data_IF_620708661976
#
_entry.id   IF_620708661976
#
_cell.length_a   1.000
_cell.length_b   1.000
_cell.length_c   1.000
_cell.angle_alpha   90.00
_cell.angle_beta   90.00
_cell.angle_gamma   90.00
#
_symmetry.space_group_name_H-M   'P 1'
#
loop_
_entity.id
_entity.type
_entity.pdbx_description
1 polymer ?
#
# COMPACT_ATOMS: atom_id res chain seq x y z
N UNK A 1 9.11 18.93 10.16
CA UNK A 1 8.49 17.53 10.79
C UNK A 1 8.72 18.58 12.02
N UNK A 2 7.16 18.61 12.62
CA UNK A 2 6.17 18.84 13.65
C UNK A 2 5.82 17.97 14.96
N UNK A 3 5.85 18.02 16.53
CA UNK A 3 5.51 17.33 17.04
C UNK A 3 4.57 16.32 17.08
N UNK A 4 3.51 16.95 16.50
CA UNK A 4 1.94 15.98 15.84
C UNK A 4 2.68 15.20 14.68
N UNK A 5 3.27 15.34 13.65
CA UNK A 5 4.01 15.13 12.72
C UNK A 5 4.39 13.93 13.25
N UNK A 6 5.44 13.75 14.10
CA UNK A 6 6.22 13.22 15.28
C UNK A 6 5.15 11.59 16.04
N UNK A 7 4.24 12.46 16.55
CA UNK A 7 3.37 11.90 17.51
C UNK A 7 2.62 10.94 16.50
N UNK A 8 2.26 11.21 14.86
CA UNK A 8 1.45 10.41 14.30
C UNK A 8 1.92 9.44 13.45
N UNK A 9 3.71 9.80 13.39
CA UNK A 9 4.69 8.46 13.19
C UNK A 9 4.41 7.44 13.86
N UNK A 10 4.71 7.66 15.59
CA UNK A 10 5.21 7.12 16.49
C UNK A 10 3.72 5.99 16.76
N UNK A 11 2.47 6.46 16.76
CA UNK A 11 0.46 6.05 16.33
C UNK A 11 1.20 4.79 15.69
N UNK A 12 1.10 5.30 14.22
CA UNK A 12 1.51 4.06 12.92
C UNK A 12 2.35 3.14 13.04
N UNK A 13 3.61 3.34 14.00
CA UNK A 13 4.64 2.58 14.22
C UNK A 13 4.19 1.30 15.72
N UNK A 14 3.55 2.31 16.21
CA UNK A 14 2.87 1.46 17.61
C UNK A 14 2.01 0.19 17.27
N UNK A 15 0.88 0.61 16.43
CA UNK A 15 -0.37 -0.30 15.90
C UNK A 15 0.19 -1.34 14.57
N UNK A 16 1.47 -1.14 14.08
CA UNK A 16 1.80 -1.97 13.56
C UNK A 16 2.49 -2.73 14.09
N UNK A 17 3.07 -2.33 15.41
CA UNK A 17 3.58 -3.42 15.97
C UNK A 17 2.45 -4.32 16.67
N UNK A 18 1.21 -3.81 17.38
CA UNK A 18 0.35 -4.76 18.30
C UNK A 18 -0.10 -5.32 16.93
N UNK A 19 -0.66 -4.92 16.42
CA UNK A 19 -1.03 -5.98 15.03
C UNK A 19 -0.25 -7.36 14.84
N UNK A 20 1.00 -6.92 14.48
CA UNK A 20 1.41 -7.66 14.20
C UNK A 20 2.20 -8.97 15.23
N UNK A 21 2.40 -8.43 16.49
CA UNK A 21 2.13 -9.31 17.93
C UNK A 21 1.10 -10.25 17.84
N UNK A 22 -0.60 -9.57 17.91
CA UNK A 22 -1.44 -10.02 18.03
C UNK A 22 -1.78 -11.24 16.72
N UNK A 23 -1.09 -10.88 15.13
CA UNK A 23 -1.18 -12.13 14.58
C UNK A 23 -0.37 -13.11 14.84
N UNK A 24 1.30 -12.92 15.09
CA UNK A 24 1.72 -13.78 15.65
C UNK A 24 1.17 -14.83 16.66
N UNK A 25 0.41 -14.42 18.03
CA UNK A 25 -0.21 -14.96 18.69
C UNK A 25 -1.43 -16.34 18.32
N UNK A 26 -2.24 -15.58 17.02
CA UNK A 26 -3.35 -16.40 16.03
C UNK A 26 -2.25 -17.12 15.43
N UNK A 27 -1.29 -16.90 14.81
CA UNK A 27 -0.50 -18.21 14.11
C UNK A 27 0.02 -19.33 15.33
N UNK A 28 0.08 -18.67 16.37
CA UNK A 28 1.15 -19.91 17.46
C UNK A 28 -0.43 -20.68 18.16
N UNK A 29 -1.53 -19.86 17.70
CA UNK A 29 -2.96 -20.85 18.05
C UNK A 29 -3.52 -21.75 17.13
N UNK A 30 -2.53 -21.94 15.96
CA UNK A 30 -2.70 -22.21 14.55
C UNK A 30 -4.44 -21.82 13.81
N UNK A 31 -4.98 -20.41 14.51
CA UNK A 31 -6.04 -20.09 13.64
C UNK A 31 -5.73 -19.25 12.60
N UNK A 32 -4.32 -19.36 12.58
CA UNK A 32 -3.59 -18.82 10.95
C UNK A 32 -2.63 -19.75 10.45
N UNK A 33 -2.71 -20.10 9.10
CA UNK A 33 -2.18 -21.05 8.93
C UNK A 33 -0.45 -20.62 8.88
N UNK A 34 -0.07 -19.40 7.89
CA UNK A 34 0.99 -19.06 7.81
C UNK A 34 0.73 -17.74 8.10
N UNK A 35 1.90 -17.02 8.36
CA UNK A 35 2.47 -15.16 8.88
C UNK A 35 3.72 -15.30 8.57
N UNK A 36 3.96 -14.21 7.75
CA UNK A 36 5.15 -13.49 7.75
C UNK A 36 5.24 -12.07 8.87
N UNK A 37 6.18 -12.50 9.80
CA UNK A 37 6.66 -11.76 10.77
C UNK A 37 6.55 -9.95 10.38
N UNK A 38 6.23 -9.18 10.45
CA UNK A 38 6.31 -7.61 9.90
C UNK A 38 7.59 -6.98 11.10
N UNK A 39 8.20 -7.57 12.45
CA UNK A 39 8.64 -7.01 13.04
C UNK A 39 9.85 -6.54 12.69
N UNK A 40 10.05 -5.22 13.15
CA UNK A 40 11.20 -4.36 12.96
C UNK A 40 11.01 -3.52 11.49
N UNK A 41 10.17 -3.64 10.90
CA UNK A 41 9.65 -2.88 9.40
C UNK A 41 8.82 -1.67 9.55
N UNK A 42 8.35 -1.71 10.77
CA UNK A 42 7.25 -0.59 11.33
C UNK A 42 7.55 0.74 11.36
N UNK A 43 8.80 1.24 11.05
CA UNK A 43 9.68 2.43 11.01
C UNK A 43 9.67 2.41 9.50
N UNK A 44 9.85 1.96 8.54
CA UNK A 44 9.90 1.79 7.30
C UNK A 44 8.39 1.98 6.53
N UNK A 45 7.59 0.94 7.13
CA UNK A 45 5.93 1.25 6.52
C UNK A 45 5.40 2.49 7.30
N UNK A 46 5.53 2.75 8.31
CA UNK A 46 4.98 4.42 9.24
C UNK A 46 5.61 5.54 8.48
N UNK A 47 7.29 5.39 7.77
CA UNK A 47 7.87 6.73 7.24
C UNK A 47 7.41 6.75 5.40
N UNK A 48 7.34 5.37 5.21
CA UNK A 48 7.05 5.49 3.79
C UNK A 48 5.31 6.00 3.77
N UNK A 49 4.39 5.52 3.95
CA UNK A 49 3.31 5.85 4.34
C UNK A 49 2.58 7.39 4.66
N UNK A 50 3.51 7.75 5.12
CA UNK A 50 3.58 8.89 6.07
C UNK A 50 4.01 10.17 4.90
N UNK A 51 5.12 9.95 3.91
CA UNK A 51 5.64 10.32 2.60
C UNK A 51 4.14 9.94 1.89
N UNK A 52 3.64 9.57 1.22
CA UNK A 52 2.56 9.55 0.69
C UNK A 52 1.63 10.57 0.36
N UNK A 53 0.69 10.90 -0.35
CA UNK A 53 -0.53 11.87 -0.24
C UNK A 53 -2.09 10.12 -0.32
N UNK A 54 -2.87 10.52 -0.23
CA UNK A 54 -4.18 9.80 -0.05
C UNK A 54 -4.31 8.95 -1.67
N UNK A 55 -4.59 9.36 -2.46
CA UNK A 55 -4.30 9.34 -3.94
C UNK A 55 -2.71 8.57 -4.56
N UNK A 56 -1.74 8.32 -3.43
CA UNK A 56 -0.84 7.14 -3.99
C UNK A 56 -1.05 6.04 -3.63
N UNK A 57 -0.31 4.96 -4.54
CA UNK A 57 -0.55 3.34 -4.26
C UNK A 57 0.38 3.08 -3.43
N UNK A 58 0.29 2.00 -3.18
CA UNK A 58 0.89 0.91 -2.32
C UNK A 58 0.83 -0.31 -2.55
N UNK A 59 2.36 -0.61 -2.90
CA UNK A 59 2.58 -2.34 -3.45
C UNK A 59 3.34 -3.15 -2.24
N UNK A 60 2.45 -3.92 -1.99
CA UNK A 60 3.49 -4.08 -0.63
C UNK A 60 3.81 -5.79 -0.99
N UNK A 61 5.12 -6.12 -0.48
CA UNK A 61 5.54 -7.34 -0.44
C UNK A 61 4.92 -7.95 1.11
N UNK A 62 5.24 -9.34 1.34
CA UNK A 62 4.07 -10.22 2.29
C UNK A 62 5.04 -9.53 3.75
N UNK A 63 5.75 -8.97 4.11
CA UNK A 63 6.20 -8.74 5.23
C UNK A 63 5.59 -7.03 5.59
N UNK A 64 5.09 -6.55 4.45
CA UNK A 64 4.41 -5.22 4.49
C UNK A 64 3.12 -5.23 4.40
N UNK A 65 2.30 -6.47 4.81
CA UNK A 65 0.87 -6.60 4.68
C UNK A 65 0.48 -5.81 5.60
N UNK A 66 0.84 -5.96 7.46
CA UNK A 66 0.28 -4.30 8.07
C UNK A 66 -0.04 -3.03 7.57
N UNK A 67 0.64 -2.77 6.74
CA UNK A 67 0.91 -2.00 6.01
C UNK A 67 -0.56 -0.97 5.52
N UNK A 68 -1.30 -1.95 5.11
CA UNK A 68 -3.03 -1.85 5.05
C UNK A 68 -3.60 -0.87 6.03
N UNK A 69 -3.49 -0.98 7.46
CA UNK A 69 -3.71 -0.51 8.56
C UNK A 69 -3.80 1.01 8.61
N UNK A 70 -2.75 1.62 8.05
CA UNK A 70 -2.20 3.12 7.87
C UNK A 70 -2.97 3.61 6.75
N UNK A 71 -3.72 2.96 6.09
CA UNK A 71 -4.80 3.58 5.02
C UNK A 71 -6.51 2.89 5.71
N UNK A 72 -6.38 2.49 6.81
CA UNK A 72 -7.78 2.29 7.02
C UNK A 72 -8.03 1.21 6.96
N UNK A 73 -7.37 0.19 6.46
CA UNK A 73 -7.98 -1.65 6.44
C UNK A 73 -8.02 -2.04 7.23
N UNK A 74 -9.40 -2.60 7.39
CA UNK A 74 -9.75 -3.52 8.62
C UNK A 74 -8.99 -4.31 9.11
N UNK A 75 -8.23 -4.73 10.02
CA UNK A 75 -7.06 -5.33 10.91
C UNK A 75 -7.64 -7.00 10.29
N UNK A 76 -9.18 -7.23 10.33
CA UNK A 76 -9.49 -8.34 10.26
C UNK A 76 -9.40 -8.93 8.78
N UNK A 77 -9.56 -8.03 7.92
CA UNK A 77 -9.44 -8.28 6.43
C UNK A 77 -7.59 -8.48 6.23
N UNK A 78 -6.94 -8.12 6.47
CA UNK A 78 -5.46 -8.91 6.68
C UNK A 78 -5.34 -9.98 7.29
N UNK A 79 -6.00 -10.49 8.51
CA UNK A 79 -5.71 -11.65 9.21
C UNK A 79 -6.80 -12.58 8.51
N UNK A 80 -7.56 -12.26 7.70
CA UNK A 80 -8.48 -13.00 6.79
C UNK A 80 -7.34 -13.73 5.63
N UNK A 81 -6.85 -12.48 5.22
CA UNK A 81 -5.64 -12.95 4.14
C UNK A 81 -4.65 -14.12 4.74
N UNK A 82 -4.42 -14.33 5.60
CA UNK A 82 -3.08 -14.97 5.84
C UNK A 82 -3.57 -16.21 6.76
N UNK A 83 -5.02 -16.35 6.59
CA UNK A 83 -6.11 -17.08 7.33
C UNK A 83 -6.38 -18.17 5.51
N UNK A 84 -5.93 -17.45 4.49
CA UNK A 84 -6.57 -18.19 3.06
C UNK A 84 -8.01 -18.03 3.17
N UNK A 85 -8.97 -17.50 3.71
CA UNK A 85 -10.44 -17.06 3.59
C UNK A 85 -10.52 -16.13 2.53
N UNK A 86 -11.56 -16.26 2.17
CA UNK A 86 -12.02 -15.08 0.75
C UNK A 86 -12.51 -13.76 1.03
N UNK A 87 -13.52 -13.69 2.31
CA UNK A 87 -12.91 -12.58 2.82
C UNK A 87 -11.77 -11.28 3.04
N UNK A 88 -10.84 -12.36 3.06
CA UNK A 88 -9.49 -11.09 3.08
C UNK A 88 -8.87 -10.59 2.24
N UNK A 89 -9.47 -11.19 1.04
CA UNK A 89 -9.45 -10.59 -0.87
C UNK A 89 -9.73 -9.47 -0.41
N UNK A 90 -9.19 -8.30 -0.12
CA UNK A 90 -10.09 -6.80 -0.47
C UNK A 90 -9.50 -6.34 -2.30
N UNK A 91 -10.33 -5.43 -2.22
CA UNK A 91 -10.69 -4.35 -3.51
C UNK A 91 -9.44 -3.15 -3.10
N UNK A 92 -8.71 -3.36 -4.23
CA UNK A 92 -7.02 -2.85 -4.26
C UNK A 92 -7.73 -1.19 -4.03
N UNK A 93 -8.73 -0.56 -4.83
CA UNK A 93 -9.22 0.65 -5.19
C UNK A 93 -9.89 1.09 -4.05
N UNK A 94 -10.27 0.50 -2.74
CA UNK A 94 -10.88 0.84 -1.72
C UNK A 94 -9.98 1.96 -0.81
N UNK A 95 -8.77 1.02 -0.97
CA UNK A 95 -7.57 1.84 0.50
C UNK A 95 -6.61 2.04 -0.81
N UNK A 96 -5.62 1.77 -2.11
CA UNK A 96 -5.15 1.72 -2.85
C UNK A 96 -3.56 1.44 -2.24
N UNK A 97 -4.20 0.01 -1.95
CA UNK A 97 -3.15 -0.79 -1.85
C UNK A 97 -3.46 -2.10 -2.66
N UNK A 98 -2.41 -2.36 -2.87
CA UNK A 98 -2.77 -3.29 -4.26
C UNK A 98 -2.30 -5.29 -2.99
N UNK A 99 -2.74 -6.13 -3.73
CA UNK A 99 -2.60 -7.27 -3.28
C UNK A 99 -1.51 -7.60 -2.65
N UNK A 100 -0.86 -8.17 -1.63
CA UNK A 100 0.39 -8.91 -1.33
C UNK A 100 1.19 -9.59 -2.19
N UNK A 101 2.51 -9.35 -2.79
CA UNK A 101 2.77 -10.43 -3.23
C UNK A 101 3.77 -11.27 -2.45
N UNK A 102 3.87 -12.60 -2.53
CA UNK A 102 4.38 -13.27 -1.22
C UNK A 102 6.01 -13.36 -2.99
N UNK A 103 6.13 -13.71 -3.58
CA UNK A 103 7.10 -13.45 -4.50
C UNK A 103 7.86 -12.69 -4.34
N UNK A 104 9.42 -12.99 -3.91
CA UNK A 104 10.22 -11.37 -4.05
C UNK A 104 10.42 -10.49 -4.98
N UNK A 105 10.30 -9.14 -5.10
CA UNK A 105 10.35 -8.13 -6.03
C UNK A 105 9.44 -7.81 -6.98
N UNK A 106 7.99 -9.33 -6.71
CA UNK A 106 7.39 -9.03 -7.99
C UNK A 106 6.44 -7.57 -7.75
N UNK A 107 6.45 -7.26 -6.81
CA UNK A 107 5.42 -5.57 -6.51
C UNK A 107 6.41 -4.49 -7.21
N UNK A 108 7.78 -4.70 -7.81
CA UNK A 108 8.21 -3.49 -8.46
C UNK A 108 7.69 -3.21 -9.79
N UNK A 109 7.57 -4.19 -10.62
CA UNK A 109 7.58 -4.30 -12.04
C UNK A 109 5.51 -3.96 -11.93
N UNK A 110 4.63 -4.10 -11.28
CA UNK A 110 3.90 -3.83 -10.94
C UNK A 110 3.51 -2.38 -10.45
N UNK A 111 4.30 -1.97 -9.46
CA UNK A 111 4.22 -0.61 -9.31
C UNK A 111 4.60 0.36 -10.44
N UNK A 112 6.04 -0.57 -11.39
CA UNK A 112 6.39 0.10 -12.25
C UNK A 112 5.42 0.41 -13.14
N UNK A 113 4.07 -0.95 -13.57
CA UNK A 113 3.45 -0.70 -14.89
C UNK A 113 2.41 0.05 -14.46
N UNK A 114 1.79 0.03 -13.07
CA UNK A 114 0.65 1.42 -12.96
C UNK A 114 1.09 2.74 -12.97
N UNK A 115 2.54 2.99 -12.76
CA UNK A 115 3.08 4.36 -12.78
C UNK A 115 2.69 4.85 -14.44
N UNK A 116 3.71 4.13 -15.24
CA UNK A 116 3.86 4.12 -16.61
C UNK A 116 2.30 4.29 -17.23
N UNK A 117 1.69 3.31 -16.93
CA UNK A 117 0.58 3.65 -17.36
C UNK A 117 -0.28 4.79 -17.13
N UNK A 118 -0.27 5.23 -15.43
CA UNK A 118 -0.92 7.02 -15.13
C UNK A 118 0.01 7.72 -16.25
N UNK A 119 1.26 7.97 -16.19
CA UNK A 119 1.77 8.42 -16.76
C UNK A 119 0.93 9.22 -18.59
N UNK A 120 1.12 7.63 -19.13
CA UNK A 120 0.62 8.19 -20.27
C UNK A 120 -0.69 8.40 -20.74
N UNK A 121 -1.58 8.05 -19.81
CA UNK A 121 -2.98 8.51 -19.89
C UNK A 121 -2.75 9.94 -19.59
N UNK A 122 -2.01 10.00 -18.70
CA UNK A 122 -2.24 11.59 -17.95
C UNK A 122 -1.80 12.76 -19.51
N UNK A 123 -0.64 12.08 -19.87
CA UNK A 123 0.20 12.58 -21.42
C UNK A 123 -0.82 12.60 -22.97
N UNK A 124 -1.56 11.67 -22.85
CA UNK A 124 -2.94 11.66 -23.61
C UNK A 124 -3.93 12.91 -23.76
N UNK A 125 -4.27 13.01 -22.29
CA UNK A 125 -5.28 14.07 -21.59
C UNK A 125 -4.92 15.31 -22.11
N UNK A 126 -3.59 15.31 -22.03
CA UNK A 126 -2.64 16.13 -21.55
C UNK A 126 -2.58 17.14 -23.44
N UNK A 127 -2.63 16.67 -24.15
CA UNK A 127 -2.43 16.14 -25.36
C UNK A 127 -3.50 16.42 -26.27
N UNK A 128 -4.84 15.80 -26.06
CA UNK A 128 -5.73 16.34 -26.21
C UNK A 128 -6.48 16.92 -25.94
N UNK A 129 -6.11 17.48 -24.68
CA UNK A 129 -6.72 19.30 -24.27
C UNK A 129 -6.04 20.65 -25.30
N UNK A 130 -4.80 19.88 -25.56
CA UNK A 130 -4.20 21.03 -26.41
C UNK A 130 -4.66 21.36 -27.77
N UNK A 131 -4.85 19.90 -27.80
CA UNK A 131 -5.92 19.89 -29.51
C UNK A 131 -6.97 20.45 -29.54
N UNK A 132 -8.09 20.64 -28.76
CA UNK A 132 -9.29 21.06 -28.33
C UNK A 132 -9.17 22.90 -28.12
N UNK A 133 -7.92 23.18 -27.61
CA UNK A 133 -7.52 23.95 -27.10
C UNK A 133 -7.03 25.20 -28.58
N UNK A 134 -7.10 24.83 -29.34
CA UNK A 134 -6.54 25.23 -30.82
C UNK A 134 -5.02 25.76 -30.85
N UNK A 135 -4.50 25.35 -30.23
CA UNK A 135 -2.93 25.75 -29.84
C UNK A 135 -2.54 24.95 -30.95
N UNK A 136 -1.89 25.50 -32.09
CA UNK A 136 -0.82 24.62 -33.21
C UNK A 136 0.69 25.05 -32.14
N UNK A 137 1.22 23.93 -32.57
CA UNK A 137 2.66 23.88 -32.38
C UNK A 137 3.27 24.82 -33.24
N UNK A 138 4.24 25.70 -32.83
CA UNK A 138 5.00 26.15 -34.33
C UNK A 138 5.73 25.07 -35.08
N UNK A 139 5.50 24.80 -35.99
CA UNK A 139 6.85 23.62 -36.61
C UNK A 139 7.94 24.28 -36.97
N UNK A 140 9.01 23.69 -35.51
CA UNK A 140 10.36 24.08 -36.06
C UNK A 140 11.21 23.38 -37.30
#
# INVERSE_FOLDING_TARGET
MTDAELLELYRRMVLLRVFDERALVYHRQGRIGTYAIAWNHEAIQAGATFALGEDDWIFPSYRESPIGLVRGMPPATILQWWRGHPSGWWNPLDWNVASICVPIATHVPHAAGLAWGTCVAIGTQIEATFQSSGFHQPEG
#
